data_IF_754321044475
#
_entry.id   IF_754321044475
#
_cell.length_a   1.000
_cell.length_b   1.000
_cell.length_c   1.000
_cell.angle_alpha   90.00
_cell.angle_beta   90.00
_cell.angle_gamma   90.00
#
_symmetry.space_group_name_H-M   'P 1'
#
loop_
_entity.id
_entity.type
_entity.pdbx_description
1 polymer ?
#
# COMPACT_ATOMS: atom_id res chain seq x y z
N UNK A 1 -4.25 7.46 8.41
CA UNK A 1 -3.37 6.96 7.24
C UNK A 1 -2.55 5.75 8.24
N UNK A 2 -2.57 4.77 7.81
CA UNK A 2 -1.84 3.76 8.62
C UNK A 2 -0.90 3.06 7.95
N UNK A 3 0.68 3.03 8.21
CA UNK A 3 1.64 2.36 7.31
C UNK A 3 2.55 1.40 8.49
N UNK A 4 2.22 0.18 8.31
CA UNK A 4 3.10 -1.10 9.12
C UNK A 4 4.24 -1.28 8.43
N UNK A 5 5.31 -1.09 9.07
CA UNK A 5 6.95 -1.43 8.25
C UNK A 5 6.24 -3.00 8.62
N UNK A 6 6.81 -4.20 7.42
CA UNK A 6 6.68 -5.77 7.87
C UNK A 6 8.17 -6.32 7.56
N UNK A 7 8.86 -6.74 8.22
CA UNK A 7 9.95 -7.86 7.98
C UNK A 7 11.28 -6.56 7.53
N UNK A 8 10.92 -5.27 8.25
CA UNK A 8 12.23 -4.02 7.47
C UNK A 8 11.28 -3.58 6.22
N UNK A 9 10.37 -4.15 5.26
CA UNK A 9 9.87 -3.57 4.18
C UNK A 9 8.88 -2.33 4.04
N UNK A 10 9.23 -1.40 3.02
CA UNK A 10 8.46 -0.05 3.05
C UNK A 10 7.35 -0.30 1.60
N UNK A 11 6.45 -0.11 2.15
CA UNK A 11 5.40 0.17 0.93
C UNK A 11 5.95 1.42 -0.48
N UNK A 12 6.00 0.72 -1.58
CA UNK A 12 6.27 1.75 -3.02
C UNK A 12 5.37 2.06 -3.47
N UNK A 13 5.27 3.40 -3.35
CA UNK A 13 3.99 4.49 -4.37
C UNK A 13 4.51 5.43 -4.85
N UNK A 14 3.91 4.73 -6.14
CA UNK A 14 4.43 5.90 -7.33
C UNK A 14 3.18 7.25 -6.90
N UNK A 15 3.81 8.43 -7.31
CA UNK A 15 3.48 10.06 -7.23
C UNK A 15 2.09 10.18 -7.83
N UNK A 16 2.08 9.63 -9.10
CA UNK A 16 0.38 9.53 -9.48
C UNK A 16 -0.63 8.90 -8.98
N UNK A 17 -0.67 8.12 -8.24
CA UNK A 17 -1.16 6.89 -7.13
C UNK A 17 -2.47 7.46 -6.70
N UNK A 18 -3.32 7.71 -6.41
CA UNK A 18 -4.42 8.29 -5.65
C UNK A 18 -4.51 7.45 -4.32
N UNK A 19 -4.14 8.23 -3.07
CA UNK A 19 -4.34 7.10 -1.96
C UNK A 19 -5.91 7.95 -1.01
N UNK A 20 -6.69 7.33 -0.18
CA UNK A 20 -7.45 7.96 0.56
C UNK A 20 -7.12 7.84 1.92
N UNK A 21 -7.34 8.75 2.50
CA UNK A 21 -6.64 9.13 3.69
C UNK A 21 -7.02 7.77 5.03
N UNK A 22 -7.80 6.82 4.58
CA UNK A 22 -8.80 5.99 5.80
C UNK A 22 -8.29 4.59 5.33
N UNK A 23 -7.00 4.48 5.39
CA UNK A 23 -6.62 3.14 4.55
C UNK A 23 -5.38 2.13 5.24
N UNK A 24 -5.62 1.15 5.33
CA UNK A 24 -4.06 0.49 5.75
C UNK A 24 -3.02 0.10 4.69
N UNK A 25 -2.10 -0.04 4.95
CA UNK A 25 -0.88 -0.74 4.12
C UNK A 25 -0.40 -1.46 5.27
N UNK A 26 0.25 -2.53 4.91
CA UNK A 26 1.28 -3.14 5.53
C UNK A 26 2.32 -4.04 4.61
N UNK A 27 3.53 -3.87 5.10
CA UNK A 27 4.66 -4.90 4.30
C UNK A 27 5.02 -4.10 3.03
N UNK A 28 5.35 -5.57 2.15
CA UNK A 28 5.84 -5.04 0.92
C UNK A 28 4.80 -4.70 -0.14
N UNK A 29 3.95 -3.76 -0.30
CA UNK A 29 3.09 -3.26 -1.41
C UNK A 29 3.83 -2.61 -2.45
N UNK A 30 3.60 -2.92 -3.65
CA UNK A 30 3.74 -2.09 -4.63
C UNK A 30 2.58 -1.55 -5.55
N UNK A 31 2.42 -0.04 -5.58
CA UNK A 31 1.55 0.46 -5.79
C UNK A 31 1.96 1.55 -7.21
N UNK A 32 1.92 1.17 -8.51
CA UNK A 32 2.22 1.50 -9.81
C UNK A 32 1.34 3.47 -10.27
N UNK A 33 1.80 3.63 -11.07
CA UNK A 33 1.19 5.21 -11.58
C UNK A 33 -0.45 5.13 -11.87
N UNK A 34 -0.52 6.09 -11.96
CA UNK A 34 -2.04 5.84 -12.15
C UNK A 34 -3.34 5.34 -11.26
N UNK A 35 -3.03 4.38 -10.60
CA UNK A 35 -3.52 3.76 -9.64
C UNK A 35 -3.93 4.29 -8.53
N UNK A 36 -5.68 3.74 -7.86
CA UNK A 36 -6.07 4.64 -6.81
C UNK A 36 -6.54 3.19 -5.93
N UNK A 37 -6.00 4.24 -4.35
CA UNK A 37 -6.46 2.95 -2.86
C UNK A 37 -7.66 3.70 -2.86
N UNK A 38 -9.02 3.42 -2.72
CA UNK A 38 -10.32 4.41 -1.90
C UNK A 38 -10.06 4.00 -0.42
N UNK A 39 -11.03 4.75 0.31
CA UNK A 39 -11.51 4.62 1.89
C UNK A 39 -11.97 3.41 2.22
N UNK A 40 -11.42 2.89 3.69
CA UNK A 40 -11.30 1.45 4.00
C UNK A 40 -10.86 0.24 2.92
N UNK A 41 -9.59 0.59 2.62
CA UNK A 41 -9.54 -1.05 1.87
C UNK A 41 -7.69 -1.27 2.80
N UNK A 42 -7.79 -2.46 3.02
CA UNK A 42 -6.66 -2.94 3.64
C UNK A 42 -5.89 -4.04 2.22
N UNK A 43 -4.19 -3.37 2.17
CA UNK A 43 -3.31 -3.94 1.58
C UNK A 43 -2.40 -4.81 2.15
N UNK A 44 -2.23 -5.58 3.01
CA UNK A 44 -1.46 -6.52 3.91
C UNK A 44 -0.67 -7.67 3.06
N UNK A 45 0.59 -7.52 2.97
CA UNK A 45 1.59 -8.51 2.49
C UNK A 45 2.74 -8.76 3.42
N UNK A 46 2.04 -10.01 4.24
CA UNK A 46 3.05 -10.12 5.34
C UNK A 46 3.56 -12.11 4.57
N UNK A 47 2.84 -12.17 3.63
CA UNK A 47 3.17 -14.10 3.33
C UNK A 47 3.31 -13.86 1.72
N UNK A 48 3.09 -12.87 0.30
CA UNK A 48 3.60 -13.00 -0.37
C UNK A 48 3.02 -11.55 -1.48
N UNK A 49 3.74 -11.53 -2.02
CA UNK A 49 3.87 -10.11 -3.02
C UNK A 49 3.16 -9.35 -3.21
N UNK A 50 2.53 -8.25 -3.47
CA UNK A 50 1.48 -7.37 -3.67
C UNK A 50 1.29 -6.27 -4.64
N UNK A 51 1.42 -6.22 -5.74
CA UNK A 51 1.45 -5.23 -7.06
C UNK A 51 -0.19 -4.63 -8.01
N UNK A 52 -0.14 -3.77 -7.74
CA UNK A 52 -1.15 -2.72 -8.22
C UNK A 52 -1.04 -1.35 -8.81
#
# INVERSE_FOLDING_TARGET
MIIIHYKGVTPRIDKTAYIAEIRSLIGDVEIGSNSSIWFSTVLRDDVESTKI
#
